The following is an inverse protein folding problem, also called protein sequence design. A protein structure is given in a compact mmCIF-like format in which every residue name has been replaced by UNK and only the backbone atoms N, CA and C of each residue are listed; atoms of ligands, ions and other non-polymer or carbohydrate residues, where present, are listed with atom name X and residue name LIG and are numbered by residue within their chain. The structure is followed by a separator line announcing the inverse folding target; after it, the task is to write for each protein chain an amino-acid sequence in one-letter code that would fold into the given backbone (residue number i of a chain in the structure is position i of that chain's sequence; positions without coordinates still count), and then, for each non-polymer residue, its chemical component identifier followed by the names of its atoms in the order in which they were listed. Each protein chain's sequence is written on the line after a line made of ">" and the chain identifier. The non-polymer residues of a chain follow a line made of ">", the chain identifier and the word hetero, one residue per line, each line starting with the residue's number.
data_IF_505856832315
#
_entry.id   IF_505856832315
#
_cell.length_a   1.000
_cell.length_b   1.000
_cell.length_c   1.000
_cell.angle_alpha   90.00
_cell.angle_beta   90.00
_cell.angle_gamma   90.00
#
_symmetry.space_group_name_H-M   'P 1'
#
loop_
_entity.id
_entity.type
_entity.pdbx_description
1 polymer ?
#
# COMPACT_ATOMS: atom_id res chain seq x y z
N UNK A 1 77.45 33.60 -33.95
CA UNK A 1 76.79 35.01 -33.59
C UNK A 1 75.40 34.76 -33.74
N UNK A 2 74.51 34.60 -32.67
CA UNK A 2 73.16 34.74 -32.14
C UNK A 2 72.93 34.20 -31.10
N UNK A 3 72.11 35.04 -30.41
CA UNK A 3 71.64 35.70 -29.04
C UNK A 3 71.20 34.15 -27.98
N UNK A 4 71.13 33.81 -27.25
CA UNK A 4 70.58 32.99 -25.99
C UNK A 4 69.59 33.22 -25.78
N UNK A 5 68.30 32.10 -25.86
CA UNK A 5 66.63 32.40 -24.90
C UNK A 5 67.13 31.82 -23.73
N UNK A 6 65.87 32.28 -22.70
CA UNK A 6 66.56 32.16 -21.36
C UNK A 6 65.10 30.60 -20.85
N UNK A 7 65.75 30.00 -19.71
CA UNK A 7 65.30 29.00 -19.10
C UNK A 7 63.79 28.51 -19.30
N UNK A 8 63.06 27.10 -20.00
CA UNK A 8 61.93 26.61 -20.06
C UNK A 8 61.67 26.28 -18.22
N UNK A 9 60.80 26.74 -18.08
CA UNK A 9 60.05 25.65 -16.44
C UNK A 9 59.41 24.61 -16.64
N UNK A 10 60.07 23.66 -16.41
CA UNK A 10 59.36 22.49 -16.15
C UNK A 10 58.00 21.99 -15.71
N UNK A 11 57.37 20.99 -16.10
CA UNK A 11 56.03 20.77 -15.80
C UNK A 11 56.04 20.34 -14.88
N UNK A 12 53.83 20.46 -13.99
CA UNK A 12 53.93 20.70 -13.00
C UNK A 12 53.63 18.87 -12.85
N UNK A 13 53.94 18.73 -11.64
CA UNK A 13 53.18 16.98 -10.89
C UNK A 13 51.77 17.02 -11.36
N UNK A 14 51.12 16.12 -11.46
CA UNK A 14 49.32 15.92 -11.35
C UNK A 14 48.86 15.91 -9.98
N UNK A 15 48.98 17.15 -9.95
CA UNK A 15 47.53 17.22 -8.48
C UNK A 15 46.13 16.80 -8.42
N UNK A 16 45.84 15.79 -7.94
CA UNK A 16 44.72 15.35 -6.96
C UNK A 16 43.55 15.61 -8.42
N UNK A 17 43.02 14.27 -8.71
CA UNK A 17 41.79 13.69 -9.22
C UNK A 17 40.88 13.92 -8.22
N UNK A 18 40.29 15.59 -8.27
CA UNK A 18 38.94 15.47 -7.61
C UNK A 18 38.04 14.53 -6.74
N UNK A 19 37.51 14.08 -6.56
CA UNK A 19 36.31 13.28 -5.70
C UNK A 19 35.16 13.83 -6.30
N UNK A 20 34.68 13.40 -7.18
CA UNK A 20 33.90 13.48 -7.61
C UNK A 20 32.31 14.08 -6.75
N UNK A 21 32.06 15.09 -6.03
CA UNK A 21 31.20 15.30 -5.60
C UNK A 21 29.90 14.66 -5.94
N UNK A 22 29.32 13.29 -5.61
CA UNK A 22 28.14 13.05 -6.28
C UNK A 22 26.64 13.94 -6.21
N UNK A 23 26.53 14.63 -7.59
CA UNK A 23 25.58 15.62 -7.97
C UNK A 23 24.31 15.44 -6.90
N UNK A 24 23.62 15.68 -6.13
CA UNK A 24 22.67 15.25 -5.50
C UNK A 24 21.34 15.68 -6.61
N UNK A 25 21.19 14.66 -7.22
CA UNK A 25 19.88 14.81 -8.39
C UNK A 25 19.01 13.99 -7.57
N UNK A 26 18.03 14.68 -7.23
CA UNK A 26 17.02 14.81 -6.80
C UNK A 26 16.21 14.29 -7.87
N UNK A 27 15.17 12.87 -7.99
CA UNK A 27 14.61 12.81 -8.95
C UNK A 27 13.51 13.33 -9.35
N UNK A 28 13.21 13.18 -10.91
CA UNK A 28 12.23 14.44 -11.66
C UNK A 28 10.59 13.64 -10.83
N UNK A 29 9.97 14.94 -10.42
CA UNK A 29 8.81 15.15 -10.26
C UNK A 29 7.41 14.98 -11.22
N UNK A 30 6.84 13.98 -10.98
CA UNK A 30 5.29 14.11 -11.92
C UNK A 30 4.08 14.20 -11.49
N UNK A 31 3.13 15.37 -11.60
CA UNK A 31 2.68 15.40 -11.10
C UNK A 31 1.08 14.14 -12.30
N UNK A 32 0.93 12.92 -11.74
CA UNK A 32 0.07 12.03 -12.26
C UNK A 32 -1.79 12.23 -12.13
N UNK A 33 -2.03 12.64 -11.30
CA UNK A 33 -3.24 12.62 -10.66
C UNK A 33 -3.50 14.30 -10.16
N UNK A 34 -4.25 14.82 -11.04
CA UNK A 34 -4.31 16.76 -10.55
C UNK A 34 -6.03 16.92 -10.38
N UNK A 35 -6.16 18.08 -9.09
CA UNK A 35 -7.46 18.24 -9.25
C UNK A 35 -8.21 19.19 -10.44
N UNK A 36 -9.56 18.44 -10.33
CA UNK A 36 -9.71 18.98 -11.86
C UNK A 36 -10.71 20.31 -10.92
N UNK A 37 -11.26 21.43 -12.26
CA UNK A 37 -11.34 22.57 -12.17
C UNK A 37 -13.12 22.44 -11.28
N UNK A 38 -14.05 21.15 -11.78
CA UNK A 38 -15.10 20.76 -11.59
C UNK A 38 -14.93 20.16 -9.98
N UNK A 39 -14.17 20.10 -9.77
CA UNK A 39 -13.88 19.61 -7.54
C UNK A 39 -13.94 18.33 -7.62
N UNK A 40 -13.13 17.30 -8.80
CA UNK A 40 -13.12 16.19 -8.78
C UNK A 40 -11.42 16.09 -8.04
N UNK A 41 -11.31 15.63 -6.94
CA UNK A 41 -10.05 15.11 -6.52
C UNK A 41 -9.82 13.72 -6.55
N UNK A 42 -8.41 13.31 -6.34
CA UNK A 42 -7.75 11.97 -6.56
C UNK A 42 -7.00 12.03 -4.99
N UNK A 43 -7.18 10.54 -4.24
CA UNK A 43 -6.33 10.76 -2.79
C UNK A 43 -6.59 9.25 -3.18
N UNK A 44 -5.84 8.45 -2.19
CA UNK A 44 -5.42 7.42 -1.38
C UNK A 44 -4.86 6.51 -2.70
N UNK A 45 -3.21 7.19 -2.82
CA UNK A 45 -2.88 6.55 -4.48
C UNK A 45 -2.37 5.22 -3.49
N UNK A 46 -2.44 4.45 -4.56
CA UNK A 46 -1.17 2.49 -4.53
C UNK A 46 -0.25 3.18 -6.00
N UNK A 47 0.34 2.15 -5.66
CA UNK A 47 1.45 1.77 -6.81
C UNK A 47 2.24 0.89 -6.65
N UNK A 48 2.36 0.09 -7.94
CA UNK A 48 2.65 -1.24 -7.71
C UNK A 48 4.16 -1.27 -9.42
N UNK A 49 5.07 -1.86 -9.21
CA UNK A 49 6.33 -2.44 -10.07
C UNK A 49 5.47 -3.81 -10.72
N UNK A 50 5.81 -3.75 -11.68
CA UNK A 50 5.69 -5.27 -12.85
C UNK A 50 7.20 -5.89 -13.13
N UNK A 51 7.58 -6.47 -12.16
CA UNK A 51 8.88 -6.52 -12.84
C UNK A 51 9.34 -7.37 -14.25
N UNK A 52 8.40 -8.20 -14.46
CA UNK A 52 8.42 -9.22 -15.96
C UNK A 52 8.22 -8.19 -17.11
N UNK A 53 8.11 -6.23 -17.10
CA UNK A 53 7.91 -6.04 -18.67
C UNK A 53 8.61 -4.51 -17.80
N UNK A 54 8.86 -4.56 -16.62
CA UNK A 54 9.44 -3.03 -16.36
C UNK A 54 8.85 -1.80 -16.23
N UNK A 55 7.25 -2.21 -15.45
CA UNK A 55 5.93 -0.99 -15.60
C UNK A 55 5.69 -0.86 -14.45
N UNK A 56 5.30 0.57 -13.98
CA UNK A 56 5.04 0.97 -13.12
C UNK A 56 3.13 1.02 -13.12
N UNK A 57 2.06 0.69 -12.41
CA UNK A 57 0.73 0.91 -12.12
C UNK A 57 0.13 1.86 -10.75
N UNK A 58 0.16 2.79 -11.30
CA UNK A 58 -0.25 4.16 -10.37
C UNK A 58 -1.95 4.18 -10.41
N UNK A 59 -2.32 4.22 -9.25
CA UNK A 59 -3.89 3.77 -8.64
C UNK A 59 -4.27 5.13 -7.62
N UNK A 60 -5.67 5.76 -7.93
CA UNK A 60 -6.21 6.46 -6.79
C UNK A 60 -7.59 6.21 -7.33
N UNK A 61 -8.41 6.80 -5.83
CA UNK A 61 -9.40 7.16 -5.73
C UNK A 61 -10.08 8.55 -6.75
N UNK A 62 -11.12 7.93 -7.57
CA UNK A 62 -11.56 9.18 -8.20
C UNK A 62 -12.77 9.60 -7.05
N UNK A 63 -12.35 10.84 -6.79
CA UNK A 63 -14.35 11.75 -5.87
C UNK A 63 -14.49 12.78 -5.94
N UNK A 64 -15.73 12.95 -6.35
CA UNK A 64 -16.20 14.06 -6.67
C UNK A 64 -16.25 15.45 -5.58
N UNK A 65 -15.55 14.98 -4.71
CA UNK A 65 -14.82 16.16 -3.59
C UNK A 65 -13.95 15.51 -2.62
N UNK A 66 -13.44 16.97 -1.99
CA UNK A 66 -12.66 15.84 -0.87
C UNK A 66 -12.90 15.22 0.06
N UNK A 67 -14.36 14.94 0.28
CA UNK A 67 -15.07 13.70 1.41
C UNK A 67 -14.89 12.56 1.11
N UNK A 68 -14.61 11.55 1.62
CA UNK A 68 -14.36 10.32 2.09
C UNK A 68 -15.75 9.42 1.53
N UNK A 69 -17.03 10.04 1.57
CA UNK A 69 -17.86 9.81 1.31
C UNK A 69 -18.38 10.15 0.05
N UNK A 70 -17.66 11.04 -0.95
CA UNK A 70 -17.82 11.05 -2.03
C UNK A 70 -16.71 10.51 -3.10
N UNK A 71 -15.95 9.36 -2.36
CA UNK A 71 -15.52 8.55 -3.64
C UNK A 71 -16.74 8.05 -4.38
N UNK A 72 -15.93 7.55 -5.95
CA UNK A 72 -16.43 7.42 -6.52
C UNK A 72 -16.27 5.80 -7.46
N UNK A 73 -15.18 6.20 -8.13
CA UNK A 73 -14.26 5.05 -8.83
C UNK A 73 -13.13 4.89 -8.36
N UNK A 74 -12.07 4.05 -9.49
CA UNK A 74 -10.73 3.49 -9.46
C UNK A 74 -10.34 4.27 -10.17
N UNK A 75 -9.42 5.08 -10.69
CA UNK A 75 -8.26 5.40 -11.50
C UNK A 75 -7.15 4.57 -11.76
N UNK A 76 -6.46 4.66 -13.13
CA UNK A 76 -5.38 3.52 -12.84
C UNK A 76 -4.51 5.02 -13.72
N UNK A 77 -2.73 5.07 -13.56
CA UNK A 77 -2.14 5.46 -14.89
C UNK A 77 -0.81 4.42 -15.29
N UNK A 78 -0.57 3.88 -16.20
CA UNK A 78 0.80 3.03 -16.53
C UNK A 78 1.99 3.37 -17.10
N UNK A 79 2.78 3.48 -16.21
CA UNK A 79 4.01 4.37 -16.72
C UNK A 79 5.26 2.91 -17.47
N UNK A 80 6.05 3.29 -18.29
CA UNK A 80 7.14 2.81 -18.62
C UNK A 80 7.92 3.13 -18.15
N UNK A 81 9.24 1.82 -17.59
CA UNK A 81 10.06 2.62 -17.08
C UNK A 81 11.43 2.67 -17.96
N UNK A 82 12.10 3.63 -18.05
CA UNK A 82 13.09 3.95 -19.36
C UNK A 82 14.12 4.27 -18.33
N UNK A 83 15.47 3.87 -17.74
CA UNK A 83 16.64 4.32 -16.84
C UNK A 83 15.61 5.04 -15.55
N UNK A 84 16.58 5.95 -15.23
CA UNK A 84 15.58 6.84 -14.22
C UNK A 84 14.51 7.33 -14.41
N UNK A 85 13.34 7.23 -15.46
CA UNK A 85 12.61 8.08 -16.25
C UNK A 85 11.52 6.75 -16.39
N UNK A 86 10.05 7.83 -15.95
CA UNK A 86 8.98 7.13 -16.68
C UNK A 86 7.88 7.72 -16.94
N UNK A 87 7.44 6.61 -18.31
CA UNK A 87 6.83 7.75 -19.79
C UNK A 87 5.14 6.98 -18.98
N UNK A 88 4.52 7.58 -18.83
CA UNK A 88 3.21 7.51 -18.75
C UNK A 88 2.01 7.50 -19.48
N UNK A 89 1.44 6.89 -19.65
CA UNK A 89 -0.14 6.91 -20.62
C UNK A 89 -1.06 7.76 -19.53
N UNK A 90 -2.24 7.78 -20.50
CA UNK A 90 -3.08 8.34 -19.71
C UNK A 90 -4.14 7.66 -18.73
N UNK A 91 -4.44 8.61 -18.12
CA UNK A 91 -5.40 7.93 -17.07
C UNK A 91 -6.74 7.37 -17.45
N UNK A 92 -7.13 5.84 -16.76
CA UNK A 92 -8.40 5.73 -17.19
C UNK A 92 -9.06 5.34 -15.56
N UNK A 93 -10.41 4.92 -16.17
CA UNK A 93 -10.84 4.39 -15.27
C UNK A 93 -11.68 3.28 -14.96
N UNK A 94 -11.56 2.83 -14.04
CA UNK A 94 -11.65 0.75 -14.07
C UNK A 94 -13.04 1.14 -13.39
N UNK A 95 -13.64 0.92 -14.62
CA UNK A 95 -14.99 1.05 -15.17
C UNK A 95 -15.38 -0.82 -14.29
N UNK A 96 -14.69 -1.85 -14.21
CA UNK A 96 -15.31 -2.63 -13.67
C UNK A 96 -15.18 -3.13 -12.41
N UNK A 97 -14.21 -2.29 -11.65
CA UNK A 97 -13.68 -2.02 -10.49
C UNK A 97 -15.00 -1.59 -9.57
N UNK A 98 -16.35 -1.95 -9.82
CA UNK A 98 -17.36 -1.44 -8.89
C UNK A 98 -18.27 -2.36 -8.89
N UNK A 99 -19.26 -1.87 -8.09
CA UNK A 99 -20.58 -2.59 -7.39
C UNK A 99 -21.40 -1.68 -7.66
N UNK A 100 -22.67 -2.64 -8.05
CA UNK A 100 -23.87 -1.49 -8.29
C UNK A 100 -24.61 -0.44 -7.11
N UNK A 101 -24.71 0.52 -7.09
CA UNK A 101 -24.81 1.56 -5.88
C UNK A 101 -23.98 1.46 -4.79
N UNK A 102 -22.79 1.55 -5.31
CA UNK A 102 -21.53 1.21 -4.37
C UNK A 102 -20.49 2.37 -4.89
N UNK A 103 -20.02 3.04 -4.03
CA UNK A 103 -18.40 3.66 -4.16
C UNK A 103 -17.51 2.88 -3.95
N UNK A 104 -16.44 2.77 -4.99
CA UNK A 104 -15.18 1.92 -4.87
C UNK A 104 -13.83 2.75 -3.82
N UNK A 105 -13.40 2.53 -3.24
CA UNK A 105 -12.05 3.01 -2.39
C UNK A 105 -10.95 2.32 -2.28
N UNK A 106 -9.90 2.52 -1.33
CA UNK A 106 -8.53 2.09 -0.91
C UNK A 106 -8.59 1.26 -1.52
N UNK A 107 -7.70 1.19 -3.27
CA UNK A 107 -7.25 0.37 -4.01
C UNK A 107 -5.80 -0.35 -3.43
N UNK A 108 -5.71 -1.61 -3.40
CA UNK A 108 -4.76 -2.61 -2.82
C UNK A 108 -4.00 -3.24 -4.24
N UNK A 109 -3.39 -2.72 -5.08
CA UNK A 109 -3.01 -4.12 -6.02
C UNK A 109 -1.73 -4.97 -5.45
N UNK A 110 -2.32 -6.10 -5.89
CA UNK A 110 -0.75 -7.11 -6.01
C UNK A 110 -0.47 -7.90 -7.00
N UNK A 111 0.60 -8.13 -7.42
CA UNK A 111 1.10 -9.05 -8.47
C UNK A 111 1.43 -10.65 -7.99
N UNK A 112 1.00 -11.17 -8.21
CA UNK A 112 1.43 -12.79 -8.48
C UNK A 112 2.47 -13.05 -8.99
N UNK A 113 3.97 -13.21 -9.32
CA UNK A 113 4.82 -13.28 -9.98
C UNK A 113 4.98 -14.71 -10.62
N UNK A 114 4.34 -15.56 -9.94
CA UNK A 114 4.12 -17.18 -10.42
C UNK A 114 3.31 -17.53 -11.11
N UNK A 115 2.54 -16.67 -11.29
CA UNK A 115 1.24 -16.75 -12.09
C UNK A 115 1.25 -15.72 -13.34
N UNK A 116 1.50 -14.69 -13.20
CA UNK A 116 1.48 -13.45 -13.91
C UNK A 116 0.25 -12.78 -13.69
N UNK A 117 -0.45 -13.02 -12.68
CA UNK A 117 -2.12 -12.31 -12.18
C UNK A 117 -1.91 -11.14 -11.39
N UNK A 118 -2.02 -10.45 -11.50
CA UNK A 118 -2.21 -8.76 -11.43
C UNK A 118 -3.79 -8.92 -10.11
N UNK A 119 -3.77 -8.78 -9.17
CA UNK A 119 -5.05 -8.57 -8.44
C UNK A 119 -5.19 -7.15 -7.88
N UNK A 120 -6.18 -6.42 -7.48
CA UNK A 120 -6.37 -5.17 -7.45
C UNK A 120 -7.89 -5.35 -6.24
N UNK A 121 -7.61 -5.19 -5.11
CA UNK A 121 -8.52 -5.36 -4.16
C UNK A 121 -8.58 -4.13 -3.76
N UNK A 122 -10.25 -3.86 -3.39
CA UNK A 122 -10.55 -2.81 -2.95
C UNK A 122 -12.05 -3.13 -1.97
N UNK A 123 -12.41 -1.81 -0.86
CA UNK A 123 -13.46 -2.42 -0.63
C UNK A 123 -14.79 -1.55 -1.39
N UNK A 124 -15.85 -1.54 -1.66
CA UNK A 124 -16.85 -0.81 -1.93
C UNK A 124 -17.98 -0.51 -0.64
N UNK A 125 -18.48 0.83 -0.39
CA UNK A 125 -19.29 0.89 -0.05
C UNK A 125 -20.66 1.28 0.01
N UNK A 126 -21.96 1.04 0.53
CA UNK A 126 -22.97 1.44 -0.30
C UNK A 126 -23.53 3.03 0.02
N UNK A 127 -23.70 3.41 -0.89
CA UNK A 127 -24.51 4.69 -1.39
C UNK A 127 -22.52 5.73 -0.94
N UNK A 128 -23.35 6.34 -0.07
CA UNK A 128 -22.64 7.50 1.14
C UNK A 128 -23.06 7.43 2.13
N UNK A 129 -22.79 5.86 2.89
CA UNK A 129 -22.80 5.51 4.21
C UNK A 129 -21.52 6.09 4.72
N UNK A 130 -21.25 6.89 5.74
CA UNK A 130 -19.95 7.58 6.48
C UNK A 130 -19.98 6.24 7.04
N UNK A 131 -18.43 6.07 7.56
CA UNK A 131 -17.62 5.19 8.01
C UNK A 131 -17.55 5.43 9.71
N UNK A 132 -17.92 6.80 9.95
CA UNK A 132 -18.46 7.05 11.60
C UNK A 132 -19.82 6.81 11.55
N UNK A 133 -20.69 6.48 10.72
CA UNK A 133 -22.06 6.22 10.91
C UNK A 133 -22.05 4.63 11.23
N UNK A 134 -21.43 3.72 10.14
CA UNK A 134 -21.13 2.59 10.37
C UNK A 134 -20.22 2.10 11.58
N UNK A 135 -19.52 3.23 12.00
CA UNK A 135 -18.87 3.00 13.49
C UNK A 135 -19.76 2.88 14.95
N UNK A 136 -20.50 3.96 14.65
CA UNK A 136 -21.06 4.17 15.70
C UNK A 136 -22.51 3.32 15.94
N UNK A 137 -23.10 2.55 14.95
CA UNK A 137 -24.27 2.12 14.77
C UNK A 137 -24.23 0.70 14.78
N UNK A 138 -22.89 0.58 14.25
CA UNK A 138 -22.40 -1.62 13.93
C UNK A 138 -23.33 -1.74 12.27
N UNK A 139 -23.85 -0.93 11.87
CA UNK A 139 -24.11 -1.21 10.28
C UNK A 139 -23.44 -1.25 9.74
N UNK A 140 -22.67 -2.82 9.56
CA UNK A 140 -21.09 -2.64 8.44
C UNK A 140 -22.01 -2.79 7.05
N UNK A 141 -21.75 -1.78 6.08
CA UNK A 141 -22.44 -1.97 4.06
C UNK A 141 -21.10 -2.18 3.15
N UNK A 142 -20.09 -2.41 4.03
CA UNK A 142 -18.80 -2.43 3.14
C UNK A 142 -18.14 -3.85 2.55
N UNK A 143 -17.96 -3.44 1.45
CA UNK A 143 -17.91 -5.51 0.99
C UNK A 143 -16.46 -5.01 0.53
N UNK A 144 -15.72 -6.38 0.45
CA UNK A 144 -14.69 -6.54 -0.11
C UNK A 144 -14.51 -7.08 -1.26
N UNK A 145 -14.02 -6.49 -2.08
CA UNK A 145 -13.95 -6.54 -3.49
C UNK A 145 -12.54 -6.64 -4.40
N UNK A 146 -12.53 -7.93 -5.49
CA UNK A 146 -11.48 -7.41 -6.29
C UNK A 146 -11.74 -7.80 -7.94
N UNK A 147 -10.68 -7.39 -8.45
CA UNK A 147 -10.72 -7.80 -10.16
C UNK A 147 -9.40 -7.72 -10.74
N UNK A 148 -9.08 -8.56 -11.70
CA UNK A 148 -7.99 -9.39 -12.06
C UNK A 148 -7.47 -9.12 -13.39
N UNK A 149 -6.43 -8.93 -13.34
CA UNK A 149 -5.96 -8.75 -14.94
C UNK A 149 -5.04 -9.75 -15.37
N UNK A 150 -5.03 -10.65 -16.91
CA UNK A 150 -3.69 -11.02 -17.00
C UNK A 150 -2.58 -10.67 -18.31
N UNK A 151 -3.17 -9.21 -18.39
CA UNK A 151 -2.58 -8.26 -19.64
C UNK A 151 -2.06 -7.17 -19.00
N UNK A 152 -1.09 -7.39 -17.58
CA UNK A 152 -0.66 -6.00 -16.92
C UNK A 152 -1.20 -4.91 -17.21
N UNK A 153 -2.63 -5.09 -16.33
CA UNK A 153 -3.36 -4.35 -16.52
C UNK A 153 -4.55 -3.39 -17.53
N UNK A 154 -4.17 -3.76 -18.70
CA UNK A 154 -4.44 -3.28 -19.85
C UNK A 154 -6.64 -3.37 -20.22
N UNK A 155 -7.04 -4.88 -19.59
CA UNK A 155 -8.20 -5.09 -19.34
C UNK A 155 -8.41 -5.75 -17.97
N UNK A 156 -9.62 -5.61 -17.32
CA UNK A 156 -9.92 -6.00 -15.61
C UNK A 156 -11.48 -7.26 -16.21
N UNK A 157 -11.09 -7.99 -15.53
CA UNK A 157 -12.56 -9.11 -15.15
C UNK A 157 -13.00 -7.80 -14.60
N UNK A 158 -14.62 -8.76 -14.27
CA UNK A 158 -15.68 -7.87 -13.13
C UNK A 158 -15.37 -8.09 -12.01
N UNK A 159 -15.68 -7.26 -11.03
CA UNK A 159 -15.89 -7.28 -9.71
C UNK A 159 -16.07 -8.27 -9.26
N UNK A 160 -15.55 -9.25 -8.13
CA UNK A 160 -15.62 -10.24 -7.69
C UNK A 160 -16.13 -10.02 -5.82
N UNK A 161 -17.67 -9.99 -5.58
CA UNK A 161 -17.52 -9.81 -3.93
C UNK A 161 -17.31 -10.93 -3.16
N UNK A 162 -16.10 -10.82 -2.38
CA UNK A 162 -15.37 -11.78 -1.56
C UNK A 162 -15.92 -11.77 -0.19
N UNK A 163 -16.62 -10.98 0.12
CA UNK A 163 -17.30 -10.06 1.69
C UNK A 163 -17.25 -11.49 2.01
N UNK A 164 -18.54 -12.40 1.58
CA UNK A 164 -19.10 -13.56 2.09
C UNK A 164 -17.88 -14.65 2.08
N UNK A 165 -17.42 -15.32 1.26
CA UNK A 165 -16.73 -16.13 0.95
C UNK A 165 -15.44 -15.99 1.86
N UNK A 166 -14.61 -15.03 2.54
CA UNK A 166 -13.49 -14.18 2.94
C UNK A 166 -13.86 -14.15 4.31
N UNK A 167 -14.80 -13.30 5.26
CA UNK A 167 -14.94 -12.53 6.11
C UNK A 167 -16.39 -13.52 6.60
N UNK A 168 -17.32 -13.50 5.59
CA UNK A 168 -18.34 -15.06 5.90
C UNK A 168 -19.45 -13.93 7.17
N UNK A 169 -19.62 -15.19 8.48
CA UNK A 169 -20.13 -14.71 9.82
C UNK A 169 -19.48 -13.41 10.37
N UNK A 170 -18.44 -13.55 10.70
CA UNK A 170 -17.12 -12.44 11.34
C UNK A 170 -17.96 -10.86 10.73
N UNK A 171 -18.02 -10.71 9.53
CA UNK A 171 -18.54 -9.18 9.42
C UNK A 171 -19.33 -8.48 10.50
N UNK A 172 -20.18 -9.46 11.26
CA UNK A 172 -21.17 -9.19 11.77
C UNK A 172 -20.68 -8.28 13.63
N UNK A 173 -19.36 -8.63 13.60
CA UNK A 173 -18.42 -8.34 14.59
C UNK A 173 -17.92 -6.65 14.28
N UNK A 174 -17.61 -6.74 13.01
CA UNK A 174 -17.07 -5.17 12.57
C UNK A 174 -17.79 -4.52 12.41
N UNK A 175 -17.98 -3.21 12.73
CA UNK A 175 -18.72 -1.98 13.00
C UNK A 175 -17.93 -1.66 10.86
N UNK A 176 -17.36 -1.58 10.53
CA UNK A 176 -16.45 -1.54 9.59
C UNK A 176 -15.54 -1.85 9.14
N UNK A 177 -14.14 -2.43 7.74
CA UNK A 177 -13.39 -2.36 7.72
C UNK A 177 -12.39 -1.60 6.58
N UNK A 178 -11.40 -1.53 6.12
CA UNK A 178 -10.96 -1.38 4.67
C UNK A 178 -9.61 -2.04 4.63
N UNK A 179 -8.93 -1.83 3.56
CA UNK A 179 -7.56 -2.33 3.05
C UNK A 179 -6.63 -1.48 3.07
N UNK A 180 -5.13 -2.10 3.30
CA UNK A 180 -3.99 -1.19 3.26
C UNK A 180 -4.39 0.74 4.06
N UNK A 181 -4.45 1.61 3.02
CA UNK A 181 -4.64 1.15 1.34
C UNK A 181 -2.86 1.07 1.08
N UNK A 182 -2.60 0.92 -0.55
CA UNK A 182 -1.20 1.21 -1.15
C UNK A 182 -1.33 -0.42 -1.41
N UNK A 183 -0.27 -1.19 -1.49
CA UNK A 183 0.35 -2.57 -1.97
C UNK A 183 0.06 -3.46 -1.18
N UNK A 184 -0.32 -4.80 -1.68
CA UNK A 184 0.08 -6.10 -1.56
C UNK A 184 0.92 -6.25 -1.64
N UNK A 185 1.71 -7.99 -0.68
CA UNK A 185 2.74 -8.17 -0.72
C UNK A 185 2.84 -9.69 -1.35
N UNK A 186 3.50 -10.42 -1.94
CA UNK A 186 3.89 -11.60 -2.35
C UNK A 186 5.23 -11.70 -1.86
N UNK A 187 5.10 -13.07 -0.67
CA UNK A 187 6.48 -13.22 -0.52
C UNK A 187 7.38 -14.62 -1.04
N UNK A 188 8.55 -14.95 -0.61
CA UNK A 188 9.27 -15.86 -1.53
C UNK A 188 8.38 -16.99 -1.38
N UNK A 189 7.86 -17.40 -0.56
CA UNK A 189 6.92 -18.85 -0.55
C UNK A 189 5.79 -18.77 -1.53
N UNK A 190 5.29 -17.60 -2.11
CA UNK A 190 4.31 -17.56 -3.15
C UNK A 190 3.18 -17.36 -2.37
N UNK A 191 3.07 -17.09 -1.10
CA UNK A 191 2.04 -16.38 -0.19
C UNK A 191 1.32 -14.97 -0.45
N UNK A 192 0.79 -15.22 -0.73
CA UNK A 192 -0.19 -13.51 -1.10
C UNK A 192 -0.73 -12.47 0.33
N UNK A 193 -0.40 -11.63 0.42
CA UNK A 193 -0.98 -11.06 1.51
C UNK A 193 -1.37 -9.33 0.94
N UNK A 194 -2.40 -9.32 1.55
CA UNK A 194 -3.30 -7.55 1.15
C UNK A 194 -3.30 -7.14 2.99
N UNK A 195 -2.70 -6.29 3.33
CA UNK A 195 -2.67 -5.75 4.72
C UNK A 195 -4.41 -4.83 4.77
N UNK A 196 -5.10 -4.93 5.69
CA UNK A 196 -5.81 -4.75 6.23
C UNK A 196 -6.56 -4.27 7.62
N UNK A 197 -7.61 -3.59 7.86
CA UNK A 197 -8.23 -3.32 9.63
C UNK A 197 -9.54 -3.32 9.64
N UNK A 198 -9.58 -3.70 10.71
CA UNK A 198 -11.19 -3.72 11.13
C UNK A 198 -11.19 -2.97 12.21
N UNK A 199 -12.85 -2.17 12.16
CA UNK A 199 -13.26 -1.85 13.54
C UNK A 199 -14.20 -2.87 14.35
N UNK A 200 -13.59 -3.38 15.48
CA UNK A 200 -14.20 -4.57 16.20
C UNK A 200 -15.11 -3.99 16.69
N UNK A 201 -16.59 -4.44 17.16
CA UNK A 201 -17.14 -4.35 18.11
C UNK A 201 -16.96 -5.14 19.27
N UNK A 202 -16.40 -4.25 20.60
CA UNK A 202 -16.13 -4.71 21.52
C UNK A 202 -17.02 -5.11 22.47
N UNK A 203 -18.08 -4.38 22.96
CA UNK A 203 -19.14 -3.92 23.78
C UNK A 203 -20.67 -3.94 22.95
N UNK A 204 -21.39 -4.37 22.20
CA UNK A 204 -22.48 -4.24 22.07
C UNK A 204 -23.26 -3.59 23.07
N UNK A 205 -23.66 -3.96 24.57
CA UNK A 205 -24.38 -4.13 25.61
C UNK A 205 -24.10 -2.68 26.75
N UNK A 206 -24.49 -1.03 26.42
CA UNK A 206 -24.26 -0.27 27.26
C UNK A 206 -25.84 0.08 27.35
N UNK A 207 -26.88 -0.13 27.85
CA UNK A 207 -28.19 0.56 27.89
C UNK A 207 -28.59 0.21 26.33
N UNK A 208 -28.27 -0.74 25.80
CA UNK A 208 -28.51 -1.05 24.07
C UNK A 208 -28.26 -0.21 23.61
N UNK A 209 -26.95 0.59 23.49
CA UNK A 209 -26.55 0.77 21.95
C UNK A 209 -24.84 0.21 22.75
N UNK A 210 -24.14 0.66 21.30
CA UNK A 210 -23.05 0.11 21.19
C UNK A 210 -21.71 1.02 21.98
N UNK A 211 -20.97 0.71 22.61
CA UNK A 211 -20.21 1.44 24.12
C UNK A 211 -18.64 1.27 23.12
N UNK A 212 -18.39 0.29 22.85
CA UNK A 212 -16.74 0.31 22.41
C UNK A 212 -16.46 -0.39 21.20
N UNK A 213 -15.66 0.21 20.04
CA UNK A 213 -15.49 -0.27 18.61
C UNK A 213 -13.92 0.25 18.73
N UNK A 214 -12.99 -0.43 18.51
CA UNK A 214 -11.62 -0.54 18.26
C UNK A 214 -10.95 -0.72 17.08
N UNK A 215 -9.73 -0.38 16.79
CA UNK A 215 -9.65 -0.74 15.65
C UNK A 215 -8.36 -1.66 15.82
N UNK A 216 -7.92 -2.67 14.42
CA UNK A 216 -7.53 -3.56 14.73
C UNK A 216 -6.81 -4.03 13.29
N UNK A 217 -5.50 -3.78 12.75
CA UNK A 217 -4.94 -4.21 11.62
C UNK A 217 -4.67 -6.01 11.61
N UNK A 218 -4.41 -6.08 10.33
CA UNK A 218 -4.79 -7.48 9.91
C UNK A 218 -4.26 -7.73 8.38
N UNK A 219 -4.11 -9.42 7.93
CA UNK A 219 -3.59 -9.50 6.38
C UNK A 219 -4.50 -10.03 6.11
N UNK A 220 -5.23 -10.01 5.21
CA UNK A 220 -5.64 -10.84 4.15
C UNK A 220 -4.64 -12.20 3.90
N UNK A 221 -4.76 -13.27 3.18
CA UNK A 221 -3.79 -13.84 2.46
C UNK A 221 -4.90 -15.10 2.12
N UNK A 222 -3.29 -15.41 0.79
CA UNK A 222 -3.39 -17.01 -0.27
C UNK A 222 -2.49 -17.51 -0.07
N UNK A 223 -2.73 -18.98 -0.26
CA UNK A 223 -1.78 -20.24 0.00
C UNK A 223 -1.67 -20.38 -1.73
N UNK A 224 -2.78 -20.49 -2.35
CA UNK A 224 -3.03 -20.94 -3.54
C UNK A 224 -3.16 -20.10 -5.00
N UNK A 225 -2.22 -19.04 -4.95
CA UNK A 225 -2.57 -18.09 -6.19
C UNK A 225 -3.90 -17.44 -6.47
N UNK A 226 -4.57 -16.78 -5.25
CA UNK A 226 -5.62 -16.34 -5.13
C UNK A 226 -6.87 -17.01 -5.24
N UNK A 227 -6.91 -18.82 -5.42
CA UNK A 227 -7.82 -19.08 -5.45
C UNK A 227 -9.13 -19.49 -4.13
N UNK A 228 -8.33 -19.28 -3.22
CA UNK A 228 -8.88 -19.08 -2.17
C UNK A 228 -8.29 -18.19 -0.77
N UNK A 229 -8.93 -17.39 -0.36
CA UNK A 229 -8.61 -16.10 0.57
C UNK A 229 -8.99 -16.37 1.95
N UNK A 230 -8.11 -16.20 3.21
CA UNK A 230 -8.39 -16.44 4.51
C UNK A 230 -7.75 -14.43 4.83
N UNK A 231 -8.26 -14.52 6.35
CA UNK A 231 -7.71 -13.40 7.20
C UNK A 231 -7.08 -13.71 8.46
N UNK A 232 -6.11 -13.36 8.80
CA UNK A 232 -5.24 -13.83 9.65
C UNK A 232 -5.85 -13.34 10.96
N UNK A 233 -5.07 -13.50 12.51
CA UNK A 233 -5.43 -12.82 14.06
C UNK A 233 -4.94 -11.30 13.31
N UNK A 234 -5.71 -11.04 14.58
CA UNK A 234 -5.58 -8.92 14.32
C UNK A 234 -4.38 -8.87 15.36
N UNK A 235 -3.69 -7.73 14.89
CA UNK A 235 -2.56 -7.04 15.82
C UNK A 235 -3.36 -6.74 17.46
N UNK A 236 -2.77 -7.72 18.18
CA UNK A 236 -3.56 -7.49 19.94
C UNK A 236 -2.73 -6.43 20.50
N UNK A 237 -3.37 -5.47 21.55
CA UNK A 237 -3.38 -4.87 22.82
C UNK A 237 -2.77 -3.53 22.48
N UNK A 238 -2.93 -3.34 20.85
CA UNK A 238 -3.20 -1.51 20.47
C UNK A 238 -3.99 -1.18 19.36
N UNK A 239 -4.62 -0.40 19.65
CA UNK A 239 -5.15 0.29 18.41
C UNK A 239 -4.03 0.72 16.99
N UNK A 240 -4.75 0.00 15.90
CA UNK A 240 -3.86 -0.12 14.41
C UNK A 240 -4.95 0.12 13.44
N UNK A 241 -4.93 0.85 12.67
CA UNK A 241 -5.88 0.71 11.36
C UNK A 241 -5.04 0.82 10.33
N UNK A 242 -4.89 1.84 9.27
CA UNK A 242 -4.42 1.99 8.16
C UNK A 242 -2.84 1.10 8.34
N UNK A 243 -2.08 0.07 7.47
CA UNK A 243 -0.88 -0.54 7.28
C UNK A 243 -0.38 -1.23 6.37
N UNK A 244 0.67 -1.01 6.35
CA UNK A 244 1.72 -2.10 5.64
C UNK A 244 2.26 -3.28 5.60
N UNK A 245 3.02 -3.70 5.26
CA UNK A 245 3.29 -5.05 5.38
C UNK A 245 4.77 -5.38 4.17
N UNK A 246 6.10 -5.51 5.04
CA UNK A 246 6.96 -6.45 4.37
C UNK A 246 7.78 -7.57 4.81
N UNK A 247 7.95 -8.34 4.02
CA UNK A 247 9.05 -9.60 4.50
C UNK A 247 10.53 -9.09 4.50
N UNK A 248 10.99 -9.05 5.92
CA UNK A 248 12.26 -8.92 6.05
C UNK A 248 12.80 -10.71 6.01
N UNK A 249 13.18 -10.74 5.19
CA UNK A 249 13.78 -12.17 4.25
C UNK A 249 15.42 -12.23 4.48
N UNK A 250 15.81 -13.10 5.68
CA UNK A 250 17.41 -13.63 5.55
C UNK A 250 18.25 -14.67 4.64
N UNK A 251 19.29 -14.83 4.90
CA UNK A 251 20.18 -15.75 2.93
C UNK A 251 19.98 -16.68 3.91
N UNK A 252 19.85 -17.49 5.10
CA UNK A 252 19.32 -18.92 5.64
C UNK A 252 18.29 -19.10 4.90
N UNK A 253 16.86 -18.41 4.47
CA UNK A 253 15.96 -18.49 4.02
C UNK A 253 15.11 -18.50 5.13
N UNK A 254 15.17 -17.82 6.46
CA UNK A 254 13.80 -17.43 7.28
C UNK A 254 13.28 -16.46 6.89
N UNK A 255 12.43 -15.45 7.58
CA UNK A 255 11.84 -14.53 7.34
C UNK A 255 11.26 -14.05 8.85
N UNK A 256 11.17 -12.55 8.86
CA UNK A 256 9.66 -12.72 9.77
C UNK A 256 9.01 -10.81 8.96
N UNK A 257 7.80 -11.04 9.07
CA UNK A 257 6.74 -10.49 8.25
C UNK A 257 6.74 -8.86 9.20
N UNK A 258 7.03 -7.98 8.77
CA UNK A 258 6.97 -6.79 9.59
C UNK A 258 5.45 -6.02 9.10
N UNK A 259 4.96 -5.56 10.27
CA UNK A 259 3.87 -4.60 9.99
C UNK A 259 3.87 -3.90 10.09
N UNK A 260 3.74 -2.19 10.26
CA UNK A 260 3.76 -1.19 9.95
C UNK A 260 2.23 -0.07 10.15
N UNK A 261 1.74 0.02 11.06
CA UNK A 261 0.25 0.38 11.44
C UNK A 261 0.45 1.87 11.74
N UNK A 262 -0.86 2.53 11.11
CA UNK A 262 -1.23 4.14 11.77
C UNK A 262 -1.74 3.46 13.11
N UNK A 263 -1.56 4.95 14.03
CA UNK A 263 -2.21 4.62 15.19
C UNK A 263 -2.75 6.10 16.02
N UNK A 264 -3.73 6.08 16.84
CA UNK A 264 -3.89 7.56 17.08
C UNK A 264 -3.79 7.84 18.57
N UNK A 265 -2.17 7.01 18.61
CA UNK A 265 -1.44 6.98 20.13
C UNK A 265 -0.15 7.43 19.90
N UNK A 266 -0.15 8.32 19.01
CA UNK A 266 1.45 9.67 18.49
C UNK A 266 2.08 8.98 18.09
N UNK A 267 2.20 7.59 17.83
CA UNK A 267 3.32 6.51 17.01
C UNK A 267 2.84 5.76 16.59
N UNK A 268 3.49 5.17 15.36
CA UNK A 268 3.51 4.02 14.41
C UNK A 268 3.49 2.96 15.72
N UNK A 269 2.51 1.97 15.42
CA UNK A 269 2.21 0.33 16.06
C UNK A 269 3.22 0.12 15.05
N UNK A 270 4.27 -0.71 15.11
CA UNK A 270 4.75 -1.80 15.06
C UNK A 270 4.31 -3.19 15.66
N UNK A 271 4.05 -4.45 14.41
CA UNK A 271 4.00 -5.61 15.03
C UNK A 271 4.42 -6.96 13.94
N UNK A 272 5.20 -7.96 14.40
CA UNK A 272 5.78 -8.92 14.06
C UNK A 272 5.12 -9.98 13.59
N UNK A 273 5.16 -11.51 12.55
CA UNK A 273 4.55 -12.58 12.68
C UNK A 273 5.29 -13.07 12.07
N UNK A 274 5.62 -14.64 12.56
CA UNK A 274 6.51 -15.57 12.63
C UNK A 274 6.21 -16.47 11.73
N UNK A 275 4.84 -16.50 11.22
CA UNK A 275 4.31 -17.07 10.52
C UNK A 275 3.15 -16.73 9.35
N UNK A 276 3.94 -15.56 8.93
CA UNK A 276 3.51 -14.94 7.31
C UNK A 276 2.17 -14.69 7.21
N UNK A 277 1.62 -14.01 8.25
CA UNK A 277 1.18 -13.15 8.37
C UNK A 277 -0.48 -13.57 9.00
N UNK A 278 -0.29 -15.03 9.22
CA UNK A 278 -1.64 -15.95 10.25
C UNK A 278 -1.81 -15.22 11.48
N UNK A 279 -0.52 -14.73 12.28
CA UNK A 279 -0.76 -14.44 13.70
C UNK A 279 -0.16 -13.38 13.73
N UNK A 280 0.00 -12.02 14.53
CA UNK A 280 0.94 -10.79 14.73
C UNK A 280 1.13 -11.25 16.36
N UNK A 281 2.64 -11.08 16.84
CA UNK A 281 2.88 -10.67 18.19
C UNK A 281 2.51 -9.54 18.78
N UNK A 282 2.02 -9.02 19.92
CA UNK A 282 1.95 -7.84 20.43
C UNK A 282 2.10 -7.03 19.92
N UNK A 283 1.73 -5.64 19.62
CA UNK A 283 2.00 -4.07 19.19
C UNK A 283 2.85 -3.74 20.06
N UNK A 284 3.61 -2.93 19.02
CA UNK A 284 4.39 -1.88 19.98
C UNK A 284 4.74 -0.37 19.60
N UNK A 285 4.65 0.51 20.46
CA UNK A 285 4.69 2.05 19.71
C UNK A 285 6.01 2.23 19.24
N UNK A 286 6.59 2.61 18.20
CA UNK A 286 7.86 3.23 17.91
C UNK A 286 7.86 4.68 17.82
N UNK A 287 8.70 5.28 19.16
CA UNK A 287 8.83 6.31 19.52
C UNK A 287 9.27 7.25 18.19
N UNK A 288 10.21 6.69 17.56
CA UNK A 288 11.12 7.14 15.97
C UNK A 288 10.21 7.82 15.56
N UNK A 289 9.05 6.80 15.27
CA UNK A 289 8.19 6.90 13.94
C UNK A 289 6.53 7.71 14.29
N UNK A 290 6.75 9.30 14.38
CA UNK A 290 5.78 9.79 15.09
C UNK A 290 4.39 9.83 14.08
N UNK A 291 3.24 10.33 14.90
CA UNK A 291 1.70 10.43 14.08
C UNK A 291 1.57 11.91 14.37
N UNK A 292 0.51 12.43 13.50
CA UNK A 292 -0.11 13.72 13.86
C UNK A 292 -1.49 13.29 15.04
N UNK A 293 -2.20 14.14 15.59
CA UNK A 293 -3.09 13.68 16.54
C UNK A 293 -4.25 12.36 16.26
N UNK A 294 -4.21 12.52 15.19
CA UNK A 294 -5.34 10.67 14.71
C UNK A 294 -4.45 10.15 13.67
N UNK A 295 -3.28 10.12 13.61
CA UNK A 295 -2.32 9.04 12.87
C UNK A 295 -2.42 9.77 11.15
N UNK A 296 -1.81 9.21 10.51
CA UNK A 296 -1.79 9.12 9.08
C UNK A 296 -1.48 7.81 8.53
N UNK A 297 -1.88 7.53 6.83
CA UNK A 297 -1.93 6.34 6.52
C UNK A 297 -0.40 6.12 6.14
N UNK A 298 1.10 5.77 6.20
CA UNK A 298 2.38 5.33 5.49
C UNK A 298 2.72 4.20 4.91
N UNK A 299 3.75 4.48 4.11
CA UNK A 299 4.35 3.22 3.40
C UNK A 299 5.40 2.92 3.87
N UNK A 300 5.53 1.11 3.62
CA UNK A 300 6.89 0.72 4.51
C UNK A 300 6.58 -0.55 2.77
N UNK A 301 8.15 -0.48 2.44
CA UNK A 301 8.85 -1.21 0.98
C UNK A 301 10.13 -1.75 2.08
N UNK A 302 10.24 -3.33 1.41
CA UNK A 302 11.34 -3.75 1.52
C UNK A 302 12.51 -3.93 0.65
N UNK A 303 13.83 -3.55 0.43
CA UNK A 303 14.72 -4.13 -0.69
C UNK A 303 16.36 -4.16 -0.31
N UNK A 304 16.84 -4.91 -1.14
CA UNK A 304 18.34 -5.67 -0.31
C UNK A 304 18.78 -4.59 -0.21
N UNK A 305 19.62 -4.65 0.92
CA UNK A 305 20.93 -3.69 1.39
C UNK A 305 22.11 -3.68 0.79
N UNK A 306 22.49 -2.68 0.78
CA UNK A 306 23.81 -2.16 -0.26
C UNK A 306 24.74 -3.62 0.18
N UNK A 307 25.10 -3.84 -0.55
CA UNK A 307 26.37 -4.40 -0.77
C UNK A 307 27.29 -4.03 -0.17
N UNK A 308 28.01 -4.07 1.24
CA UNK A 308 29.07 -3.59 2.09
C UNK A 308 30.09 -4.35 1.86
N UNK A 309 30.77 -3.86 1.18
CA UNK A 309 32.56 -4.38 0.99
C UNK A 309 32.93 -4.24 2.27
N UNK A 310 33.07 -5.28 2.72
CA UNK A 310 34.06 -5.16 3.93
C UNK A 310 35.37 -5.33 3.41
N UNK A 311 36.53 -5.01 3.57
CA UNK A 311 37.94 -4.44 2.75
C UNK A 311 38.77 -5.87 3.92
#
# INVERSE_FOLDING_TARGET
>A
PAAAPPPSSGPPHPCAAAAAMGSRHFPARTVLFEKESSGVTYRVPALLYLPCVAKLLAFAEERLSADDAHANLLVLRRGSIYGSYVQWEDMRVLETATLQHHRSMNPCPLYDEFTGTLFLFFITVLGRTPEAYQIVTGQNVTRLCCVTSADQGLSWSTATDLTQQVIGATIKDWATFALGPGHGIQLRSGRLLVPAYSYHIDCKECFGQLCKTTPHSFAFYSDDHGRAWRFGEFIPNLQSGECQLVSVDEEDGSNVLYCNARSPLGFRVQALSTDDGAVFHGGQLVQRLVEPPHGCHGSVIGFPAPLVYVP
#
